data_IF_352720820075
#
_entry.id   IF_352720820075
#
_cell.length_a   1.000
_cell.length_b   1.000
_cell.length_c   1.000
_cell.angle_alpha   90.00
_cell.angle_beta   90.00
_cell.angle_gamma   90.00
#
_symmetry.space_group_name_H-M   'P 1'
#
loop_
_entity.id
_entity.type
_entity.pdbx_description
1 polymer ?
2 non-polymer ?
3 non-polymer ?
4 water ?
#
# COMPACT_ATOMS: atom_id res chain seq x y z
N UNK A 2 -13.30 -10.27 -14.38
CA UNK A 2 -12.10 -10.33 -13.54
C UNK A 2 -10.87 -10.71 -14.36
N UNK A 3 -11.09 -11.04 -15.64
CA UNK A 3 -10.02 -11.47 -16.52
C UNK A 3 -9.13 -10.34 -17.01
N UNK A 4 -9.76 -9.32 -17.59
CA UNK A 4 -9.07 -8.08 -17.92
C UNK A 4 -9.74 -6.92 -17.19
N UNK A 5 -8.96 -6.14 -16.46
CA UNK A 5 -9.50 -5.00 -15.72
C UNK A 5 -9.77 -3.82 -16.65
N UNK A 6 -10.85 -3.08 -16.38
CA UNK A 6 -11.21 -1.94 -17.22
C UNK A 6 -10.09 -0.91 -17.30
N UNK A 7 -9.37 -0.72 -16.20
CA UNK A 7 -8.27 0.25 -16.18
C UNK A 7 -7.26 -0.02 -17.29
N UNK A 8 -7.00 -1.31 -17.55
CA UNK A 8 -6.08 -1.70 -18.61
C UNK A 8 -6.61 -1.41 -20.02
N UNK A 9 -7.89 -1.69 -20.26
CA UNK A 9 -8.50 -1.40 -21.56
C UNK A 9 -8.56 0.10 -21.82
N UNK A 10 -9.11 0.86 -20.87
CA UNK A 10 -9.44 2.27 -21.06
C UNK A 10 -8.28 3.23 -20.77
N UNK A 11 -7.46 2.90 -19.79
CA UNK A 11 -6.42 3.84 -19.39
C UNK A 11 -5.02 3.41 -19.82
N UNK A 12 -4.77 2.11 -19.90
CA UNK A 12 -3.53 1.64 -20.51
C UNK A 12 -3.68 1.37 -22.00
N UNK A 13 -4.91 1.45 -22.49
CA UNK A 13 -5.21 1.27 -23.92
C UNK A 13 -4.61 0.00 -24.50
N UNK A 14 -4.84 -1.11 -23.81
CA UNK A 14 -4.36 -2.42 -24.26
C UNK A 14 -5.52 -3.41 -24.23
N UNK A 15 -5.97 -3.84 -25.41
CA UNK A 15 -7.10 -4.75 -25.53
C UNK A 15 -6.60 -6.16 -25.81
N UNK A 16 -5.63 -6.24 -26.72
CA UNK A 16 -5.01 -7.50 -27.12
C UNK A 16 -3.63 -7.67 -26.48
N UNK A 17 -2.63 -7.12 -27.15
CA UNK A 17 -1.27 -7.18 -26.67
C UNK A 17 -0.62 -5.83 -26.84
N UNK A 18 0.54 -5.67 -26.23
CA UNK A 18 1.34 -4.47 -26.34
C UNK A 18 2.78 -4.97 -26.36
N UNK A 19 3.67 -4.20 -26.99
CA UNK A 19 5.09 -4.54 -27.02
C UNK A 19 5.89 -3.60 -26.13
N UNK A 20 6.61 -4.14 -25.14
CA UNK A 20 7.36 -3.26 -24.23
C UNK A 20 8.83 -3.53 -24.23
N UNK A 21 9.65 -2.47 -24.07
CA UNK A 21 11.11 -2.62 -24.13
C UNK A 21 11.58 -3.58 -23.06
N UNK A 22 12.19 -4.66 -23.49
CA UNK A 22 12.61 -5.65 -22.54
C UNK A 22 14.06 -5.37 -22.09
N UNK A 23 14.85 -4.73 -22.96
CA UNK A 23 16.21 -4.31 -22.61
C UNK A 23 16.66 -3.10 -23.41
N UNK A 24 17.89 -2.65 -23.16
CA UNK A 24 18.35 -1.41 -23.79
C UNK A 24 18.74 -1.51 -25.27
N UNK A 25 18.77 -2.73 -25.83
CA UNK A 25 19.17 -2.90 -27.23
C UNK A 25 18.00 -3.07 -28.21
N UNK A 26 16.91 -2.33 -27.95
CA UNK A 26 15.81 -2.25 -28.90
C UNK A 26 14.83 -3.40 -28.92
N UNK A 27 15.05 -4.41 -28.07
CA UNK A 27 14.19 -5.59 -28.09
C UNK A 27 12.94 -5.40 -27.24
N UNK A 28 11.80 -5.88 -27.75
CA UNK A 28 10.55 -5.81 -27.02
C UNK A 28 10.01 -7.19 -26.67
N UNK A 29 9.16 -7.23 -25.65
CA UNK A 29 8.47 -8.44 -25.27
C UNK A 29 6.98 -8.19 -25.35
N UNK A 30 6.25 -9.23 -25.72
CA UNK A 30 4.81 -9.14 -25.91
C UNK A 30 4.07 -9.40 -24.58
N UNK A 31 3.31 -8.41 -24.12
CA UNK A 31 2.44 -8.58 -22.96
C UNK A 31 0.97 -8.46 -23.34
N UNK A 32 0.16 -9.34 -22.77
CA UNK A 32 -1.27 -9.33 -23.04
C UNK A 32 -1.98 -8.44 -22.05
N UNK A 33 -3.24 -8.14 -22.32
CA UNK A 33 -4.08 -7.36 -21.43
C UNK A 33 -4.26 -8.07 -20.06
N UNK A 34 -4.30 -9.38 -20.10
CA UNK A 34 -4.37 -10.18 -18.89
C UNK A 34 -3.08 -10.08 -18.06
N UNK A 35 -1.92 -10.13 -18.73
CA UNK A 35 -0.64 -9.88 -18.08
C UNK A 35 -0.65 -8.53 -17.33
N UNK A 36 -1.09 -7.47 -18.00
CA UNK A 36 -1.08 -6.13 -17.39
C UNK A 36 -2.08 -6.03 -16.26
N UNK A 37 -3.21 -6.74 -16.39
CA UNK A 37 -4.18 -6.81 -15.30
C UNK A 37 -3.57 -7.47 -14.08
N UNK A 38 -2.77 -8.50 -14.32
CA UNK A 38 -2.11 -9.21 -13.20
C UNK A 38 -1.04 -8.33 -12.56
N UNK A 39 -0.36 -7.56 -13.40
CA UNK A 39 0.68 -6.66 -12.92
C UNK A 39 0.06 -5.52 -12.11
N UNK A 40 -1.09 -5.02 -12.56
CA UNK A 40 -1.85 -3.97 -11.83
C UNK A 40 -2.24 -4.47 -10.46
N UNK A 41 -2.78 -5.69 -10.41
CA UNK A 41 -3.14 -6.28 -9.13
C UNK A 41 -1.94 -6.39 -8.18
N UNK A 42 -0.80 -6.82 -8.70
CA UNK A 42 0.41 -6.86 -7.88
C UNK A 42 0.82 -5.49 -7.40
N UNK A 43 0.66 -4.47 -8.23
CA UNK A 43 1.02 -3.13 -7.82
C UNK A 43 0.08 -2.67 -6.70
N UNK A 44 -1.22 -2.89 -6.89
CA UNK A 44 -2.21 -2.46 -5.91
C UNK A 44 -1.99 -3.14 -4.57
N UNK A 45 -1.45 -4.36 -4.59
CA UNK A 45 -1.28 -5.12 -3.35
C UNK A 45 0.00 -4.83 -2.61
N UNK A 46 1.03 -4.41 -3.34
CA UNK A 46 2.37 -4.36 -2.79
C UNK A 46 3.05 -3.01 -2.78
N UNK A 47 2.52 -2.08 -3.58
CA UNK A 47 3.26 -0.86 -3.89
C UNK A 47 2.46 0.41 -3.69
N UNK A 48 1.15 0.28 -3.58
CA UNK A 48 0.25 1.44 -3.67
C UNK A 48 0.33 2.42 -2.48
N UNK A 49 0.77 1.98 -1.31
CA UNK A 49 0.83 2.92 -0.19
C UNK A 49 1.79 4.06 -0.52
N UNK A 50 2.88 3.76 -1.27
CA UNK A 50 3.88 4.76 -1.57
C UNK A 50 3.81 5.34 -2.96
N UNK A 51 3.17 4.58 -3.86
CA UNK A 51 3.32 4.92 -5.29
C UNK A 51 1.97 5.11 -5.94
N UNK A 52 0.95 5.33 -5.12
CA UNK A 52 -0.38 5.67 -5.66
C UNK A 52 -0.34 6.69 -6.81
N UNK A 53 -1.00 6.33 -7.91
CA UNK A 53 -1.02 7.11 -9.13
C UNK A 53 0.31 7.42 -9.78
N UNK A 54 1.34 6.62 -9.49
CA UNK A 54 2.65 6.86 -10.06
C UNK A 54 3.51 7.86 -9.32
N UNK A 55 2.98 8.41 -8.24
CA UNK A 55 3.79 9.26 -7.38
C UNK A 55 4.82 8.43 -6.61
N UNK A 56 5.66 9.13 -5.84
CA UNK A 56 6.45 8.50 -4.80
C UNK A 56 6.28 9.33 -3.54
N UNK A 57 5.44 8.89 -2.64
CA UNK A 57 5.06 9.75 -1.50
C UNK A 57 6.25 10.12 -0.60
N UNK A 58 7.14 9.16 -0.28
CA UNK A 58 8.25 9.54 0.60
C UNK A 58 9.42 10.26 -0.08
N UNK A 59 9.48 10.25 -1.40
CA UNK A 59 10.42 11.10 -2.12
C UNK A 59 9.85 11.47 -3.48
N UNK A 60 9.04 12.54 -3.54
CA UNK A 60 8.34 12.87 -4.79
C UNK A 60 9.25 13.24 -5.98
N UNK A 61 10.52 13.52 -5.71
CA UNK A 61 11.51 13.83 -6.75
C UNK A 61 11.92 12.58 -7.55
N UNK A 62 11.67 11.41 -6.99
CA UNK A 62 11.95 10.14 -7.68
C UNK A 62 10.64 9.35 -7.87
N UNK A 63 9.80 9.81 -8.80
CA UNK A 63 8.48 9.23 -9.02
C UNK A 63 8.52 8.08 -10.04
N UNK A 64 7.35 7.54 -10.37
CA UNK A 64 7.26 6.50 -11.41
C UNK A 64 6.93 7.09 -12.76
N UNK A 65 7.11 8.41 -12.91
CA UNK A 65 6.87 9.01 -14.23
C UNK A 65 7.91 8.50 -15.22
N UNK A 66 7.58 8.49 -16.52
CA UNK A 66 8.53 8.02 -17.52
C UNK A 66 9.80 8.87 -17.51
N UNK A 67 9.63 10.18 -17.30
CA UNK A 67 10.77 11.08 -17.17
C UNK A 67 11.72 10.65 -16.05
N UNK A 68 11.18 10.35 -14.88
CA UNK A 68 11.99 10.02 -13.72
C UNK A 68 12.64 8.64 -13.90
N UNK A 69 11.86 7.71 -14.43
CA UNK A 69 12.40 6.40 -14.73
C UNK A 69 13.55 6.46 -15.71
N UNK A 70 13.38 7.24 -16.79
CA UNK A 70 14.44 7.30 -17.80
C UNK A 70 15.69 8.03 -17.32
N UNK A 71 15.54 8.84 -16.27
CA UNK A 71 16.66 9.62 -15.73
C UNK A 71 17.43 8.91 -14.65
N UNK A 72 17.01 7.69 -14.31
CA UNK A 72 17.74 6.90 -13.32
C UNK A 72 19.03 6.34 -13.91
N UNK A 73 19.93 5.89 -13.05
CA UNK A 73 21.20 5.34 -13.53
C UNK A 73 21.36 3.90 -13.09
N UNK A 74 21.35 2.97 -14.04
CA UNK A 74 21.01 3.17 -15.44
C UNK A 74 19.51 3.42 -15.52
N UNK A 75 19.00 3.82 -16.70
CA UNK A 75 17.55 4.09 -16.86
C UNK A 75 16.64 2.91 -16.52
N UNK A 76 15.48 3.23 -15.91
CA UNK A 76 14.55 2.24 -15.39
C UNK A 76 13.32 2.19 -16.29
N UNK A 77 13.60 2.06 -17.59
CA UNK A 77 12.57 2.15 -18.62
C UNK A 77 12.46 0.89 -19.47
N UNK A 78 12.89 -0.24 -18.90
CA UNK A 78 12.80 -1.53 -19.57
C UNK A 78 12.38 -2.57 -18.56
N UNK A 79 11.84 -3.71 -19.02
CA UNK A 79 11.47 -4.79 -18.12
C UNK A 79 12.68 -5.25 -17.28
N UNK A 80 13.81 -5.51 -17.94
CA UNK A 80 14.96 -6.02 -17.22
C UNK A 80 15.46 -5.05 -16.15
N UNK A 81 15.45 -3.75 -16.47
CA UNK A 81 15.95 -2.76 -15.53
C UNK A 81 15.04 -2.59 -14.33
N UNK A 82 13.73 -2.71 -14.54
CA UNK A 82 12.77 -2.54 -13.42
C UNK A 82 12.82 -3.79 -12.52
N UNK A 83 12.94 -4.97 -13.13
CA UNK A 83 13.04 -6.19 -12.33
C UNK A 83 14.32 -6.15 -11.46
N UNK A 84 15.44 -5.79 -12.07
CA UNK A 84 16.71 -5.75 -11.35
C UNK A 84 16.66 -4.73 -10.23
N UNK A 85 15.84 -3.70 -10.43
CA UNK A 85 15.70 -2.66 -9.43
C UNK A 85 14.95 -3.24 -8.25
N UNK A 86 13.86 -3.93 -8.55
CA UNK A 86 13.00 -4.39 -7.47
C UNK A 86 13.66 -5.48 -6.64
N UNK A 87 14.57 -6.23 -7.26
CA UNK A 87 15.25 -7.28 -6.52
C UNK A 87 16.21 -6.68 -5.48
N UNK A 88 16.76 -5.53 -5.80
CA UNK A 88 17.71 -4.84 -4.92
C UNK A 88 17.65 -3.34 -5.19
N UNK A 89 16.72 -2.63 -4.52
CA UNK A 89 16.57 -1.20 -4.85
C UNK A 89 17.80 -0.35 -4.61
N UNK A 90 18.10 0.55 -5.55
CA UNK A 90 19.27 1.38 -5.48
C UNK A 90 18.90 2.86 -5.38
N UNK A 91 19.91 3.70 -5.09
CA UNK A 91 19.68 5.14 -5.12
C UNK A 91 19.48 5.61 -6.56
N UNK A 92 18.97 6.84 -6.73
CA UNK A 92 18.66 7.33 -8.07
C UNK A 92 19.87 7.39 -9.03
N UNK A 93 21.07 7.67 -8.51
CA UNK A 93 22.27 7.67 -9.34
C UNK A 93 22.88 6.28 -9.44
N UNK A 94 22.27 5.35 -8.71
CA UNK A 94 22.64 3.95 -8.77
C UNK A 94 23.90 3.58 -8.00
N UNK A 95 24.48 4.55 -7.30
CA UNK A 95 25.75 4.33 -6.61
C UNK A 95 25.61 3.62 -5.27
N UNK A 96 24.42 3.65 -4.68
CA UNK A 96 24.22 3.15 -3.31
C UNK A 96 22.93 2.33 -3.17
N UNK A 97 22.89 1.44 -2.18
CA UNK A 97 21.69 0.64 -1.89
C UNK A 97 20.60 1.47 -1.21
N UNK A 98 19.36 1.40 -1.69
CA UNK A 98 18.24 2.08 -1.02
C UNK A 98 17.39 1.14 -0.17
N UNK A 99 17.04 1.59 1.03
CA UNK A 99 16.20 0.81 1.92
C UNK A 99 14.84 1.51 2.05
N UNK A 100 14.63 2.52 1.22
CA UNK A 100 13.41 3.35 1.29
C UNK A 100 12.25 2.81 0.44
N UNK A 101 12.58 1.97 -0.53
CA UNK A 101 11.59 1.33 -1.38
C UNK A 101 11.46 -0.11 -0.86
N UNK A 102 10.65 -0.93 -1.53
CA UNK A 102 10.30 -2.27 -1.06
C UNK A 102 11.07 -3.29 -1.88
N UNK A 103 12.02 -3.95 -1.24
CA UNK A 103 12.77 -4.99 -1.92
C UNK A 103 11.84 -6.19 -2.11
N UNK A 104 11.89 -6.86 -3.26
CA UNK A 104 11.01 -7.97 -3.48
C UNK A 104 11.85 -9.23 -3.75
N UNK A 105 11.81 -10.16 -2.79
CA UNK A 105 12.61 -11.36 -2.81
C UNK A 105 11.96 -12.32 -3.75
N UNK A 106 12.69 -13.34 -4.20
CA UNK A 106 12.09 -14.28 -5.13
C UNK A 106 11.07 -15.16 -4.43
N UNK A 107 11.14 -15.18 -3.11
CA UNK A 107 10.22 -15.93 -2.29
C UNK A 107 8.89 -15.18 -2.21
N UNK A 108 8.94 -13.89 -2.53
CA UNK A 108 7.75 -13.06 -2.52
C UNK A 108 7.12 -13.02 -3.91
N UNK A 109 7.89 -12.56 -4.89
CA UNK A 109 7.42 -12.57 -6.27
C UNK A 109 8.38 -13.31 -7.21
N UNK A 110 7.84 -14.17 -8.07
CA UNK A 110 8.67 -14.93 -9.03
C UNK A 110 9.06 -13.96 -10.13
N UNK A 111 10.05 -14.36 -10.92
CA UNK A 111 10.50 -13.63 -12.10
C UNK A 111 9.35 -13.16 -12.97
N UNK A 112 8.45 -14.07 -13.34
CA UNK A 112 7.36 -13.75 -14.24
C UNK A 112 6.38 -12.75 -13.62
N UNK A 113 6.09 -12.96 -12.34
CA UNK A 113 5.20 -12.01 -11.63
C UNK A 113 5.80 -10.61 -11.63
N UNK A 114 7.07 -10.50 -11.26
CA UNK A 114 7.75 -9.21 -11.26
C UNK A 114 7.83 -8.61 -12.66
N UNK A 115 7.99 -9.43 -13.70
CA UNK A 115 7.89 -8.94 -15.06
C UNK A 115 6.55 -8.28 -15.35
N UNK A 116 5.46 -8.89 -14.91
CA UNK A 116 4.16 -8.31 -15.19
C UNK A 116 3.96 -7.00 -14.42
N UNK A 117 4.54 -6.90 -13.21
CA UNK A 117 4.47 -5.65 -12.41
C UNK A 117 5.30 -4.58 -13.12
N UNK A 118 6.53 -4.93 -13.52
CA UNK A 118 7.32 -3.98 -14.31
C UNK A 118 6.56 -3.58 -15.58
N UNK A 119 5.94 -4.52 -16.30
CA UNK A 119 5.19 -4.16 -17.51
C UNK A 119 4.05 -3.18 -17.19
N UNK A 120 3.32 -3.43 -16.12
CA UNK A 120 2.27 -2.51 -15.71
C UNK A 120 2.81 -1.09 -15.47
N UNK A 121 3.90 -0.97 -14.72
CA UNK A 121 4.46 0.33 -14.37
C UNK A 121 4.93 1.00 -15.65
N UNK A 122 5.56 0.22 -16.52
CA UNK A 122 6.14 0.76 -17.74
C UNK A 122 5.07 1.26 -18.73
N UNK A 123 4.02 0.47 -18.91
CA UNK A 123 2.90 0.93 -19.74
C UNK A 123 2.14 2.10 -19.15
N UNK A 124 1.91 2.10 -17.85
CA UNK A 124 1.29 3.21 -17.19
C UNK A 124 2.06 4.50 -17.36
N UNK A 125 3.37 4.43 -17.13
CA UNK A 125 4.24 5.59 -17.31
C UNK A 125 4.14 6.15 -18.71
N UNK A 126 4.00 5.27 -19.69
CA UNK A 126 3.93 5.74 -21.07
C UNK A 126 2.57 6.41 -21.43
N UNK A 127 1.46 5.82 -20.99
CA UNK A 127 0.16 6.21 -21.53
C UNK A 127 -0.96 6.58 -20.57
N UNK A 128 -0.81 6.25 -19.31
CA UNK A 128 -1.87 6.45 -18.35
C UNK A 128 -1.95 7.93 -18.00
N UNK A 129 -3.13 8.55 -18.21
CA UNK A 129 -3.36 9.96 -17.86
C UNK A 129 -3.01 10.28 -16.42
N UNK A 130 -2.15 11.29 -16.22
CA UNK A 130 -1.81 11.79 -14.91
C UNK A 130 -0.75 11.02 -14.15
N UNK A 131 -0.42 9.84 -14.64
CA UNK A 131 0.55 8.99 -13.95
C UNK A 131 1.83 9.73 -13.67
N UNK A 132 2.19 9.79 -12.40
CA UNK A 132 3.45 10.38 -11.98
C UNK A 132 3.52 11.90 -11.97
N UNK A 133 2.46 12.55 -12.41
CA UNK A 133 2.45 14.02 -12.37
C UNK A 133 1.75 14.52 -11.11
N UNK A 134 2.52 14.60 -10.03
CA UNK A 134 1.99 14.95 -8.71
C UNK A 134 2.93 15.92 -8.02
N UNK B 3 -18.69 -9.38 -1.17
CA UNK B 3 -19.52 -9.05 -0.02
C UNK B 3 -18.69 -8.79 1.21
N UNK B 4 -18.94 -9.57 2.27
CA UNK B 4 -18.08 -9.58 3.45
C UNK B 4 -16.83 -10.46 3.23
N UNK B 5 -15.66 -9.92 3.61
CA UNK B 5 -14.36 -10.59 3.44
C UNK B 5 -14.23 -11.79 4.38
N UNK B 6 -13.66 -12.89 3.89
CA UNK B 6 -13.52 -14.07 4.75
C UNK B 6 -12.51 -13.88 5.88
N UNK B 7 -11.54 -12.99 5.70
CA UNK B 7 -10.63 -12.65 6.80
C UNK B 7 -11.41 -12.08 8.00
N UNK B 8 -12.43 -11.27 7.73
CA UNK B 8 -13.29 -10.70 8.77
C UNK B 8 -14.16 -11.77 9.44
N UNK B 9 -14.67 -12.69 8.63
CA UNK B 9 -15.36 -13.88 9.15
C UNK B 9 -14.43 -14.74 10.02
N UNK B 10 -13.33 -15.16 9.41
CA UNK B 10 -12.43 -16.15 10.00
C UNK B 10 -11.54 -15.59 11.10
N UNK B 11 -10.78 -14.54 10.79
CA UNK B 11 -9.76 -14.06 11.71
C UNK B 11 -10.23 -12.98 12.70
N UNK B 12 -11.21 -12.17 12.31
CA UNK B 12 -11.76 -11.16 13.22
C UNK B 12 -12.99 -11.64 14.01
N UNK B 13 -13.51 -12.80 13.63
CA UNK B 13 -14.64 -13.40 14.33
C UNK B 13 -15.84 -12.45 14.40
N UNK B 14 -16.11 -11.74 13.30
CA UNK B 14 -17.29 -10.89 13.22
C UNK B 14 -18.15 -11.32 12.05
N UNK B 15 -19.43 -11.59 12.31
CA UNK B 15 -20.34 -12.01 11.27
C UNK B 15 -21.50 -11.01 11.07
N UNK B 16 -21.97 -10.41 12.16
CA UNK B 16 -22.98 -9.38 12.06
C UNK B 16 -22.39 -8.02 12.43
N UNK B 17 -22.28 -7.79 13.74
CA UNK B 17 -21.76 -6.54 14.27
C UNK B 17 -20.69 -6.77 15.35
N UNK B 18 -20.00 -5.70 15.73
CA UNK B 18 -19.09 -5.74 16.87
C UNK B 18 -19.01 -4.38 17.57
N UNK B 19 -18.91 -4.38 18.89
CA UNK B 19 -18.74 -3.13 19.64
C UNK B 19 -17.28 -2.85 19.95
N UNK B 20 -16.84 -1.66 19.59
CA UNK B 20 -15.46 -1.24 19.81
C UNK B 20 -15.41 0.04 20.61
N UNK B 21 -14.38 0.18 21.46
CA UNK B 21 -14.15 1.37 22.29
C UNK B 21 -13.93 2.62 21.43
N UNK B 22 -14.73 3.67 21.64
CA UNK B 22 -14.56 4.91 20.87
C UNK B 22 -13.63 5.89 21.59
N UNK B 23 -13.77 5.97 22.91
CA UNK B 23 -12.88 6.80 23.73
C UNK B 23 -12.52 6.17 25.07
N UNK B 24 -11.81 6.93 25.90
CA UNK B 24 -11.48 6.46 27.24
C UNK B 24 -12.62 6.72 28.24
N UNK B 25 -13.70 7.34 27.75
CA UNK B 25 -14.81 7.75 28.60
C UNK B 25 -15.79 6.62 28.96
N UNK B 26 -16.02 5.71 28.00
CA UNK B 26 -16.93 4.60 28.22
C UNK B 26 -17.88 4.38 27.07
N UNK B 27 -17.74 5.16 26.01
CA UNK B 27 -18.60 5.04 24.85
C UNK B 27 -18.10 4.02 23.84
N UNK B 28 -19.02 3.29 23.23
CA UNK B 28 -18.65 2.33 22.19
C UNK B 28 -19.40 2.65 20.91
N UNK B 29 -18.96 2.04 19.83
CA UNK B 29 -19.62 2.19 18.54
C UNK B 29 -19.72 0.82 17.90
N UNK B 30 -20.86 0.58 17.27
CA UNK B 30 -21.14 -0.68 16.65
C UNK B 30 -20.62 -0.64 15.21
N UNK B 31 -19.89 -1.67 14.83
CA UNK B 31 -19.42 -1.79 13.46
C UNK B 31 -19.89 -3.11 12.93
N UNK B 32 -20.32 -3.11 11.67
CA UNK B 32 -20.78 -4.32 11.00
C UNK B 32 -19.59 -5.04 10.37
N UNK B 33 -19.85 -6.24 9.85
CA UNK B 33 -18.84 -7.01 9.18
C UNK B 33 -18.46 -6.36 7.84
N UNK B 34 -19.42 -5.75 7.17
CA UNK B 34 -19.10 -5.04 5.95
C UNK B 34 -18.24 -3.79 6.23
N UNK B 35 -18.48 -3.15 7.37
CA UNK B 35 -17.62 -2.02 7.78
C UNK B 35 -16.16 -2.47 7.92
N UNK B 36 -15.96 -3.58 8.61
CA UNK B 36 -14.62 -4.11 8.85
C UNK B 36 -13.98 -4.58 7.53
N UNK B 37 -14.82 -5.05 6.61
CA UNK B 37 -14.39 -5.44 5.27
C UNK B 37 -13.88 -4.23 4.47
N UNK B 38 -14.65 -3.15 4.52
CA UNK B 38 -14.26 -1.90 3.89
C UNK B 38 -12.95 -1.40 4.50
N UNK B 39 -12.83 -1.54 5.81
CA UNK B 39 -11.66 -1.08 6.53
C UNK B 39 -10.41 -1.86 6.19
N UNK B 40 -10.57 -3.18 6.10
CA UNK B 40 -9.54 -4.05 5.59
C UNK B 40 -9.07 -3.61 4.21
N UNK B 41 -9.99 -3.26 3.33
CA UNK B 41 -9.60 -2.83 1.97
C UNK B 41 -8.81 -1.54 2.01
N UNK B 42 -9.27 -0.60 2.83
CA UNK B 42 -8.55 0.66 3.02
C UNK B 42 -7.16 0.44 3.60
N UNK B 43 -7.06 -0.54 4.51
CA UNK B 43 -5.78 -0.88 5.09
C UNK B 43 -4.85 -1.44 4.00
N UNK B 44 -5.39 -2.27 3.12
CA UNK B 44 -4.60 -2.82 2.02
C UNK B 44 -4.11 -1.69 1.08
N UNK B 45 -5.01 -0.76 0.74
CA UNK B 45 -4.70 0.31 -0.22
C UNK B 45 -3.70 1.33 0.32
N UNK B 46 -3.67 1.51 1.64
CA UNK B 46 -2.97 2.65 2.21
C UNK B 46 -1.91 2.38 3.25
N UNK B 47 -1.95 1.18 3.82
CA UNK B 47 -1.15 0.91 5.03
C UNK B 47 -0.33 -0.39 5.03
N UNK B 48 -0.85 -1.41 4.36
CA UNK B 48 -0.31 -2.76 4.48
C UNK B 48 1.14 -2.88 4.04
N UNK B 49 1.59 -1.97 3.16
CA UNK B 49 2.92 -2.20 2.57
C UNK B 49 3.97 -1.99 3.68
N UNK B 50 3.64 -1.09 4.63
CA UNK B 50 4.50 -0.86 5.78
C UNK B 50 4.05 -1.66 7.00
N UNK B 51 2.77 -2.03 7.06
CA UNK B 51 2.23 -2.64 8.27
C UNK B 51 1.71 -4.06 8.00
N UNK B 52 2.37 -4.78 7.09
CA UNK B 52 2.03 -6.19 6.82
C UNK B 52 1.81 -6.94 8.12
N UNK B 53 0.70 -7.66 8.19
CA UNK B 53 0.41 -8.48 9.35
C UNK B 53 0.34 -7.77 10.70
N UNK B 54 0.18 -6.44 10.69
CA UNK B 54 0.13 -5.69 11.94
C UNK B 54 1.51 -5.30 12.45
N UNK B 55 2.54 -5.57 11.64
CA UNK B 55 3.89 -5.17 12.01
C UNK B 55 4.08 -3.70 11.67
N UNK B 56 5.24 -3.15 12.04
CA UNK B 56 5.68 -1.88 11.46
C UNK B 56 7.08 -2.07 10.96
N UNK B 57 7.20 -2.34 9.67
CA UNK B 57 8.48 -2.72 9.09
C UNK B 57 9.55 -1.63 9.30
N UNK B 58 9.21 -0.34 9.08
CA UNK B 58 10.26 0.65 9.34
C UNK B 58 10.51 1.01 10.82
N UNK B 59 9.79 0.42 11.77
CA UNK B 59 10.07 0.61 13.19
C UNK B 59 9.41 -0.47 14.02
N UNK B 60 10.06 -1.63 14.07
CA UNK B 60 9.45 -2.84 14.64
C UNK B 60 8.98 -2.69 16.08
N UNK B 61 9.58 -1.79 16.86
CA UNK B 61 9.14 -1.58 18.25
C UNK B 61 7.77 -0.91 18.37
N UNK B 62 7.37 -0.19 17.33
CA UNK B 62 6.11 0.57 17.35
C UNK B 62 5.13 -0.08 16.36
N UNK B 63 4.72 -1.33 16.65
CA UNK B 63 3.86 -2.13 15.81
C UNK B 63 2.40 -1.79 16.04
N UNK B 64 1.53 -2.49 15.30
CA UNK B 64 0.09 -2.33 15.48
C UNK B 64 -0.51 -3.37 16.46
N UNK B 65 0.33 -4.04 17.25
CA UNK B 65 -0.18 -4.96 18.28
C UNK B 65 -0.89 -4.17 19.34
N UNK B 66 -1.85 -4.78 20.03
CA UNK B 66 -2.59 -4.08 21.08
C UNK B 66 -1.62 -3.59 22.16
N UNK B 67 -0.64 -4.44 22.50
CA UNK B 67 0.36 -4.09 23.49
C UNK B 67 1.11 -2.82 23.11
N UNK B 68 1.56 -2.75 21.87
CA UNK B 68 2.25 -1.57 21.41
C UNK B 68 1.34 -0.33 21.29
N UNK B 69 0.12 -0.50 20.81
CA UNK B 69 -0.82 0.61 20.74
C UNK B 69 -1.11 1.20 22.15
N UNK B 70 -1.23 0.31 23.14
CA UNK B 70 -1.52 0.71 24.51
C UNK B 70 -0.29 1.28 25.21
N UNK B 71 0.87 1.16 24.57
CA UNK B 71 2.08 1.72 25.13
C UNK B 71 2.37 3.12 24.60
N UNK B 72 1.58 3.53 23.62
CA UNK B 72 1.73 4.85 23.01
C UNK B 72 1.20 5.96 23.91
N UNK B 73 1.63 7.19 23.63
CA UNK B 73 1.23 8.34 24.44
C UNK B 73 0.48 9.39 23.61
N UNK B 74 -0.84 9.51 23.83
CA UNK B 74 -1.76 8.73 24.65
C UNK B 74 -1.96 7.37 23.98
N UNK B 75 -2.53 6.37 24.67
CA UNK B 75 -2.73 5.04 24.08
C UNK B 75 -3.59 5.10 22.82
N UNK B 76 -3.25 4.28 21.84
CA UNK B 76 -3.91 4.28 20.54
C UNK B 76 -4.82 3.06 20.43
N UNK B 77 -5.70 2.93 21.42
CA UNK B 77 -6.52 1.74 21.60
C UNK B 77 -8.01 2.03 21.55
N UNK B 78 -8.35 3.13 20.90
CA UNK B 78 -9.75 3.48 20.68
C UNK B 78 -9.93 4.05 19.29
N UNK B 79 -11.16 4.04 18.79
CA UNK B 79 -11.44 4.63 17.48
C UNK B 79 -11.01 6.10 17.46
N UNK B 80 -11.36 6.87 18.49
CA UNK B 80 -11.03 8.28 18.44
C UNK B 80 -9.53 8.53 18.44
N UNK B 81 -8.76 7.80 19.24
CA UNK B 81 -7.30 7.97 19.29
C UNK B 81 -6.58 7.52 18.00
N UNK B 82 -7.12 6.50 17.34
CA UNK B 82 -6.56 6.02 16.08
C UNK B 82 -6.90 7.00 14.96
N UNK B 83 -8.15 7.50 14.95
CA UNK B 83 -8.52 8.50 13.96
C UNK B 83 -7.68 9.77 14.10
N UNK B 84 -7.56 10.27 15.33
CA UNK B 84 -6.80 11.48 15.60
C UNK B 84 -5.34 11.28 15.16
N UNK B 85 -4.80 10.10 15.44
CA UNK B 85 -3.43 9.74 15.00
C UNK B 85 -3.25 9.83 13.48
N UNK B 86 -4.14 9.24 12.69
CA UNK B 86 -3.93 9.22 11.23
C UNK B 86 -4.06 10.60 10.60
N UNK B 87 -4.87 11.46 11.23
CA UNK B 87 -5.03 12.81 10.71
C UNK B 87 -3.75 13.59 10.93
N UNK B 88 -3.01 13.26 11.99
CA UNK B 88 -1.73 13.92 12.24
C UNK B 88 -0.72 13.02 12.96
N UNK B 89 -0.02 12.13 12.21
CA UNK B 89 0.81 11.13 12.91
C UNK B 89 1.89 11.71 13.79
N UNK B 90 2.14 11.05 14.91
CA UNK B 90 3.08 11.53 15.90
C UNK B 90 4.07 10.46 16.32
N UNK B 91 5.13 10.89 17.00
CA UNK B 91 6.09 9.95 17.56
C UNK B 91 5.43 9.13 18.66
N UNK B 92 6.10 8.08 19.09
CA UNK B 92 5.49 7.14 20.03
C UNK B 92 5.15 7.78 21.38
N UNK B 93 5.98 8.71 21.83
CA UNK B 93 5.69 9.46 23.08
C UNK B 93 4.74 10.62 22.81
N UNK B 94 4.49 10.88 21.54
CA UNK B 94 3.50 11.87 21.14
C UNK B 94 4.02 13.29 21.18
N UNK B 95 5.31 13.46 21.41
CA UNK B 95 5.90 14.80 21.56
C UNK B 95 6.27 15.49 20.25
N UNK B 96 6.53 14.71 19.21
CA UNK B 96 6.92 15.26 17.92
C UNK B 96 6.04 14.73 16.79
N UNK B 97 5.95 15.49 15.70
CA UNK B 97 5.21 15.05 14.53
C UNK B 97 6.04 13.96 13.86
N UNK B 98 5.39 12.90 13.38
CA UNK B 98 6.11 11.88 12.64
C UNK B 98 5.81 12.01 11.14
N UNK B 99 6.84 11.88 10.30
CA UNK B 99 6.62 11.94 8.87
C UNK B 99 6.94 10.58 8.26
N UNK B 100 7.08 9.58 9.13
CA UNK B 100 7.43 8.22 8.68
C UNK B 100 6.18 7.37 8.36
N UNK B 101 5.06 7.73 8.96
CA UNK B 101 3.82 7.03 8.72
C UNK B 101 2.98 7.91 7.79
N UNK B 102 1.87 7.38 7.31
CA UNK B 102 1.05 8.04 6.31
C UNK B 102 -0.05 8.90 6.89
N UNK B 103 0.13 10.22 6.81
CA UNK B 103 -0.94 11.14 7.20
C UNK B 103 -2.10 11.03 6.20
N UNK B 104 -3.34 11.01 6.69
CA UNK B 104 -4.52 10.88 5.83
C UNK B 104 -5.46 12.05 6.00
N UNK B 105 -5.56 12.87 4.96
CA UNK B 105 -6.46 14.01 5.02
C UNK B 105 -7.91 13.60 4.74
N UNK B 106 -8.83 14.49 5.07
CA UNK B 106 -10.25 14.22 4.90
C UNK B 106 -10.62 14.19 3.43
N UNK B 107 -9.84 14.86 2.59
CA UNK B 107 -9.96 14.68 1.13
C UNK B 107 -9.67 13.26 0.67
N UNK B 108 -8.85 12.53 1.42
CA UNK B 108 -8.40 11.20 1.00
C UNK B 108 -9.32 10.13 1.56
N UNK B 109 -9.57 10.20 2.87
CA UNK B 109 -10.57 9.37 3.53
C UNK B 109 -11.49 10.22 4.38
N UNK B 110 -12.79 10.07 4.17
CA UNK B 110 -13.81 10.72 4.98
C UNK B 110 -13.78 10.15 6.40
N UNK B 111 -14.49 10.82 7.30
CA UNK B 111 -14.64 10.36 8.68
C UNK B 111 -15.09 8.92 8.72
N UNK B 112 -16.19 8.62 8.04
CA UNK B 112 -16.76 7.28 8.04
C UNK B 112 -15.68 6.25 7.60
N UNK B 113 -14.93 6.58 6.56
CA UNK B 113 -13.92 5.67 6.01
C UNK B 113 -12.80 5.44 7.02
N UNK B 114 -12.30 6.51 7.61
CA UNK B 114 -11.18 6.37 8.54
C UNK B 114 -11.61 5.60 9.79
N UNK B 115 -12.85 5.80 10.24
CA UNK B 115 -13.41 5.02 11.34
C UNK B 115 -13.48 3.53 11.02
N UNK B 116 -13.83 3.17 9.78
CA UNK B 116 -13.79 1.73 9.43
C UNK B 116 -12.36 1.15 9.44
N UNK B 117 -11.38 1.96 9.07
CA UNK B 117 -9.98 1.56 9.08
C UNK B 117 -9.48 1.33 10.51
N UNK B 118 -9.78 2.29 11.38
CA UNK B 118 -9.46 2.21 12.80
C UNK B 118 -10.12 0.99 13.46
N UNK B 119 -11.37 0.74 13.07
CA UNK B 119 -12.10 -0.41 13.56
C UNK B 119 -11.44 -1.73 13.15
N UNK B 120 -11.01 -1.82 11.90
CA UNK B 120 -10.36 -3.01 11.41
C UNK B 120 -9.07 -3.20 12.19
N UNK B 121 -8.25 -2.19 12.31
CA UNK B 121 -7.01 -2.29 13.09
C UNK B 121 -7.27 -2.62 14.59
N UNK B 122 -8.27 -1.99 15.21
CA UNK B 122 -8.49 -2.23 16.63
C UNK B 122 -9.00 -3.65 16.86
N UNK B 123 -9.94 -4.08 16.02
CA UNK B 123 -10.44 -5.47 16.14
C UNK B 123 -9.33 -6.50 15.90
N UNK B 124 -8.51 -6.29 14.87
CA UNK B 124 -7.44 -7.20 14.50
C UNK B 124 -6.45 -7.26 15.65
N UNK B 125 -6.13 -6.10 16.21
CA UNK B 125 -5.25 -6.03 17.38
C UNK B 125 -5.79 -6.83 18.55
N UNK B 126 -7.11 -6.82 18.76
CA UNK B 126 -7.70 -7.54 19.88
C UNK B 126 -7.80 -9.04 19.63
N UNK B 127 -8.16 -9.45 18.42
CA UNK B 127 -8.48 -10.89 18.19
C UNK B 127 -7.81 -11.67 17.05
N UNK B 128 -7.16 -11.00 16.11
CA UNK B 128 -6.57 -11.75 15.00
C UNK B 128 -5.31 -12.50 15.34
N UNK B 129 -5.28 -13.80 15.03
CA UNK B 129 -4.05 -14.57 15.24
C UNK B 129 -2.87 -13.99 14.50
N UNK B 130 -1.78 -13.80 15.23
CA UNK B 130 -0.52 -13.42 14.60
C UNK B 130 -0.36 -11.92 14.36
N UNK B 131 -1.38 -11.14 14.64
CA UNK B 131 -1.31 -9.70 14.37
C UNK B 131 -0.26 -8.99 15.22
N UNK B 132 0.71 -8.35 14.58
CA UNK B 132 1.72 -7.59 15.30
C UNK B 132 3.00 -8.39 15.57
N UNK B 133 2.98 -9.67 15.24
CA UNK B 133 4.12 -10.57 15.44
C UNK B 133 5.29 -10.25 14.53
#
# INVERSE_FOLDING_TARGET
>A
AAGVDNYVIQYLKVTDTVELPVNDRGETKTFTAVDLTRGKRLFEENCKNCHVGGSTLPNPLVSLSLKDLKGATPPRDTIASLVAFQRSPKSYDGSEESYSCRRVSEDWLTTEQLETLAAFILRAAAVAPGWGVESFPDSAP
>B
AAGVDNYVIQYLKVTDTVELPVNDRGETKTFTAVDLTRGKRLFEENCKNCHVGGSTLPNPLVSLSLKDLKGATPPRDTIASLVAFQRSPKSYDGSEESYSCRRVSEDWLTTEQLETLAAFILRAAAVAPGWGVESFPDSAP
#
